data_IF_177069090538
#
_entry.id   IF_177069090538
#
_cell.length_a   1.000
_cell.length_b   1.000
_cell.length_c   1.000
_cell.angle_alpha   90.00
_cell.angle_beta   90.00
_cell.angle_gamma   90.00
#
_symmetry.space_group_name_H-M   'P 1'
#
loop_
_entity.id
_entity.type
_entity.pdbx_description
1 polymer ?
#
# COMPACT_ATOMS: atom_id res chain seq x y z
N UNK A 1 -13.05 -3.12 -9.30
CA UNK A 1 -12.71 -2.23 -8.45
C UNK A 1 -13.48 -2.02 -7.60
N UNK A 2 -12.26 -2.18 -6.44
CA UNK A 2 -13.27 -1.95 -5.35
C UNK A 2 -13.11 -0.68 -4.12
N UNK A 3 -14.09 -0.49 -3.74
CA UNK A 3 -13.97 1.38 -3.63
C UNK A 3 -15.19 1.73 -2.51
N UNK A 4 -14.29 2.48 -1.39
CA UNK A 4 -14.77 2.82 -0.02
C UNK A 4 -14.79 4.09 0.50
N UNK A 5 -15.70 4.75 1.30
CA UNK A 5 -15.49 6.02 2.11
C UNK A 5 -15.71 5.80 3.24
N UNK A 6 -15.43 5.70 4.20
CA UNK A 6 -16.00 5.83 5.58
C UNK A 6 -15.28 7.37 6.43
N UNK A 7 -16.65 7.79 7.06
CA UNK A 7 -16.26 8.93 7.79
C UNK A 7 -16.27 9.90 6.04
N UNK A 8 -16.30 11.57 6.97
CA UNK A 8 -16.65 12.85 6.61
C UNK A 8 -15.65 13.84 6.95
N UNK A 9 -14.77 13.55 7.72
CA UNK A 9 -14.12 14.57 8.03
C UNK A 9 -12.90 14.83 8.00
N UNK A 10 -11.84 15.43 8.09
CA UNK A 10 -10.56 15.23 8.32
C UNK A 10 -9.26 14.86 9.57
N UNK A 11 -8.46 14.38 9.48
CA UNK A 11 -7.78 14.08 8.05
C UNK A 11 -8.13 12.84 7.30
N UNK A 12 -7.73 13.02 6.12
CA UNK A 12 -8.13 12.09 5.38
C UNK A 12 -6.85 10.73 4.89
N UNK A 13 -7.19 9.84 5.27
CA UNK A 13 -6.25 8.11 5.14
C UNK A 13 -6.64 7.58 3.42
N UNK A 14 -5.87 7.31 3.15
CA UNK A 14 -6.22 6.92 1.66
C UNK A 14 -5.03 5.26 1.69
N UNK A 15 -5.79 4.41 1.47
CA UNK A 15 -5.23 2.86 1.84
C UNK A 15 -5.66 2.49 0.28
N UNK A 16 -4.31 1.84 -0.43
CA UNK A 16 -4.49 1.27 -1.88
C UNK A 16 -3.81 0.00 -2.00
N UNK A 17 -4.62 -0.72 -2.55
CA UNK A 17 -4.78 -2.29 -3.07
C UNK A 17 -4.35 -2.59 -4.54
N UNK A 18 -3.81 -3.62 -4.53
CA UNK A 18 -3.90 -4.09 -6.38
C UNK A 18 -3.03 -3.13 -7.24
N UNK A 19 -1.93 -2.23 -6.84
CA UNK A 19 -1.40 -1.19 -7.30
C UNK A 19 -0.65 -2.69 -8.65
N UNK A 20 0.13 -3.67 -8.58
CA UNK A 20 0.18 -4.74 -9.59
C UNK A 20 -0.16 -5.56 -9.92
N UNK A 21 -1.61 -5.31 -10.27
CA UNK A 21 -2.52 -6.19 -10.90
C UNK A 21 -2.61 -7.36 -10.23
N UNK A 22 -1.95 -8.52 -10.61
CA UNK A 22 -2.47 -9.87 -10.37
C UNK A 22 -2.46 -9.89 -8.43
N UNK A 23 -1.29 -8.81 -7.69
CA UNK A 23 -1.71 -8.70 -6.57
C UNK A 23 -3.26 -8.40 -5.60
N UNK A 24 -4.00 -7.96 -6.62
CA UNK A 24 -5.46 -7.58 -6.49
C UNK A 24 -5.92 -9.19 -5.08
N UNK A 25 -5.72 -9.97 -5.95
CA UNK A 25 -6.27 -11.67 -5.37
C UNK A 25 -6.23 -12.03 -4.33
N UNK A 26 -5.01 -11.31 -3.85
CA UNK A 26 -4.33 -11.37 -2.15
C UNK A 26 -4.78 -10.09 -1.07
N UNK A 27 -4.36 -8.88 -1.95
CA UNK A 27 -4.41 -7.39 -0.93
C UNK A 27 -6.20 -7.07 -1.19
N UNK A 28 -7.24 -7.64 -2.01
CA UNK A 28 -8.74 -7.05 -1.94
C UNK A 28 -9.30 -7.72 -0.99
N UNK A 29 -8.97 -9.13 -0.37
CA UNK A 29 -9.61 -9.19 0.28
C UNK A 29 -9.59 -9.33 2.34
N UNK A 30 -7.53 -8.72 2.32
CA UNK A 30 -7.44 -8.25 3.09
C UNK A 30 -8.22 -6.88 3.71
N UNK A 31 -8.29 -6.38 2.49
CA UNK A 31 -9.43 -4.49 2.87
C UNK A 31 -10.91 -4.86 3.31
N UNK A 32 -11.13 -6.17 2.46
CA UNK A 32 -13.02 -6.25 2.98
C UNK A 32 -13.07 -6.98 4.42
N UNK A 33 -12.01 -7.75 5.04
CA UNK A 33 -12.06 -8.17 6.23
C UNK A 33 -11.67 -7.19 6.55
N UNK A 34 -10.75 -5.97 6.62
CA UNK A 34 -10.22 -5.28 7.36
C UNK A 34 -11.91 -4.02 7.72
N UNK A 35 -12.83 -3.91 6.51
CA UNK A 35 -13.86 -2.88 6.66
C UNK A 35 -15.07 -3.40 7.63
N UNK A 36 -14.87 -4.52 7.58
CA UNK A 36 -16.12 -5.32 7.82
C UNK A 36 -16.71 -5.35 9.63
N UNK A 37 -15.96 -4.29 10.51
CA UNK A 37 -16.19 -4.24 11.70
C UNK A 37 -15.50 -2.95 12.06
N UNK A 38 -14.93 -2.09 10.98
CA UNK A 38 -14.73 -0.77 11.42
C UNK A 38 -15.67 0.20 11.63
N UNK A 39 -14.93 1.68 12.85
CA UNK A 39 -15.79 2.26 13.35
C UNK A 39 -14.65 3.20 13.03
N UNK A 40 -15.18 4.48 11.90
CA UNK A 40 -14.19 5.56 11.75
C UNK A 40 -14.60 6.62 13.32
N UNK A 41 -13.79 6.65 13.87
CA UNK A 41 -14.25 7.70 15.31
C UNK A 41 -13.94 9.09 14.32
N UNK A 42 -12.87 9.27 13.73
CA UNK A 42 -12.65 10.64 13.48
C UNK A 42 -11.77 10.10 12.25
N UNK A 43 -11.77 11.51 11.53
CA UNK A 43 -11.62 11.81 10.03
C UNK A 43 -12.05 11.01 8.73
N UNK A 44 -11.63 10.65 7.89
CA UNK A 44 -11.83 9.84 6.33
C UNK A 44 -11.03 8.90 6.37
N UNK A 45 -11.50 7.45 5.97
CA UNK A 45 -10.68 6.88 5.40
C UNK A 45 -11.55 6.21 3.83
N UNK A 46 -10.62 6.25 3.33
CA UNK A 46 -10.64 5.65 1.94
C UNK A 46 -9.96 4.65 1.75
N UNK A 47 -10.61 3.61 1.11
CA UNK A 47 -9.89 1.79 0.33
C UNK A 47 -10.42 1.68 -0.42
N UNK A 48 -9.33 1.76 -1.82
CA UNK A 48 -9.34 1.23 -2.95
C UNK A 48 -8.25 0.01 -3.40
N UNK A 49 -9.43 -0.82 -4.14
CA UNK A 49 -8.34 -1.95 -4.88
C UNK A 49 -8.57 -1.73 -6.12
N UNK A 50 -7.39 -1.62 -6.67
CA UNK A 50 -7.04 -1.28 -8.25
C UNK A 50 -7.27 -2.70 -9.65
N UNK A 51 -7.57 -1.87 -10.31
CA UNK A 51 -7.89 -3.45 -11.26
C UNK A 51 -6.82 -4.93 -11.63
N UNK A 52 -7.26 -5.86 -11.83
CA UNK A 52 -6.12 -6.52 -12.03
C UNK A 52 -5.49 -6.96 -13.19
N UNK A 53 -6.58 -6.07 -14.28
CA UNK A 53 -6.37 -6.45 -15.99
C UNK A 53 -4.81 -5.21 -16.43
N UNK A 54 -4.11 -5.29 -15.41
CA UNK A 54 -2.55 -4.11 -15.95
C UNK A 54 -1.28 -5.40 -15.95
N UNK A 55 -0.58 -5.46 -16.75
CA UNK A 55 0.74 -5.93 -16.24
C UNK A 55 1.83 -4.93 -15.30
N UNK A 56 2.66 -6.14 -14.75
CA UNK A 56 3.25 -5.61 -13.77
C UNK A 56 4.31 -4.67 -14.31
N UNK A 57 4.56 -3.44 -13.82
CA UNK A 57 5.13 -2.57 -13.82
C UNK A 57 5.46 -1.40 -12.49
N UNK A 58 7.05 -1.87 -11.98
CA UNK A 58 7.60 -1.33 -10.61
C UNK A 58 6.95 0.20 -10.82
N UNK A 59 6.18 0.26 -9.52
CA UNK A 59 6.38 2.01 -9.21
C UNK A 59 7.60 2.26 -8.96
N UNK A 60 8.86 2.66 -9.20
CA UNK A 60 10.16 2.63 -9.14
C UNK A 60 10.21 3.70 -10.67
N UNK A 61 9.48 2.67 -11.33
CA UNK A 61 9.81 2.84 -12.87
C UNK A 61 8.60 4.09 -13.32
N UNK A 62 9.29 5.29 -13.80
CA UNK A 62 8.50 6.14 -13.77
C UNK A 62 6.81 5.91 -15.06
N UNK A 63 7.35 4.99 -16.12
CA UNK A 63 6.31 4.34 -16.58
C UNK A 63 5.07 3.85 -15.96
N UNK A 64 5.17 3.47 -14.92
CA UNK A 64 3.68 3.10 -14.28
C UNK A 64 3.35 4.13 -14.01
N UNK A 65 3.34 5.49 -13.38
CA UNK A 65 2.57 6.45 -13.55
C UNK A 65 1.86 6.81 -14.83
N UNK A 66 2.47 6.15 -16.15
CA UNK A 66 1.65 6.47 -17.53
C UNK A 66 0.58 5.97 -17.40
N UNK A 67 0.77 4.19 -16.84
CA UNK A 67 -0.26 3.47 -16.88
C UNK A 67 -1.53 3.77 -16.43
N UNK A 68 -2.87 2.63 -17.08
CA UNK A 68 -4.17 3.57 -16.19
C UNK A 68 -4.06 3.01 -15.01
N UNK A 69 -3.80 2.27 -14.43
CA UNK A 69 -3.40 1.70 -12.47
C UNK A 69 -2.79 3.24 -12.18
N UNK A 70 -1.77 3.96 -12.52
CA UNK A 70 -0.76 4.63 -11.98
C UNK A 70 -1.47 6.05 -12.48
N UNK A 71 -1.87 6.37 -13.59
CA UNK A 71 -2.74 7.60 -13.38
C UNK A 71 -4.10 7.72 -12.51
N UNK A 72 -4.49 6.39 -12.56
CA UNK A 72 -6.08 6.53 -11.53
C UNK A 72 -5.27 6.71 -10.12
N UNK A 73 -4.04 6.20 -9.35
CA UNK A 73 -4.04 6.09 -8.59
C UNK A 73 -3.29 7.71 -8.00
N UNK A 74 -2.76 8.22 -9.05
CA UNK A 74 -2.31 9.75 -8.98
C UNK A 74 -3.63 10.73 -9.03
N UNK A 75 -4.51 10.36 -9.47
CA UNK A 75 -6.11 11.29 -9.27
C UNK A 75 -6.73 10.69 -7.84
N UNK A 76 -6.46 9.60 -7.09
CA UNK A 76 -6.85 9.45 -5.74
C UNK A 76 -6.18 10.48 -4.93
N UNK A 77 -4.69 10.25 -5.07
CA UNK A 77 -3.94 10.89 -4.16
C UNK A 77 -4.01 12.29 -4.54
N UNK A 78 -4.53 12.87 -5.94
CA UNK A 78 -4.71 14.56 -5.77
C UNK A 78 -6.42 14.63 -5.13
N UNK A 79 -7.15 13.79 -5.32
CA UNK A 79 -8.58 14.24 -5.10
C UNK A 79 -8.83 14.00 -3.50
N UNK A 80 -8.11 13.21 -2.52
CA UNK A 80 -8.27 13.12 -1.30
C UNK A 80 -7.42 13.66 -0.52
N UNK A 81 -6.22 13.85 -0.70
CA UNK A 81 -5.16 14.71 -0.43
C UNK A 81 -4.49 14.02 0.85
N UNK A 82 -3.99 12.76 1.06
CA UNK A 82 -4.56 12.08 2.23
C UNK A 82 -3.52 12.74 3.47
N UNK A 83 -3.74 13.07 4.30
CA UNK A 83 -2.60 13.47 5.13
C UNK A 83 -1.52 11.71 5.50
N UNK A 84 -2.43 10.37 5.48
CA UNK A 84 -1.89 9.03 5.84
C UNK A 84 -2.01 8.23 4.21
N UNK A 85 -1.35 7.87 3.87
CA UNK A 85 -1.15 7.02 2.78
C UNK A 85 -0.68 5.83 3.07
N UNK A 86 -1.25 4.60 2.54
CA UNK A 86 -1.02 2.95 2.21
C UNK A 86 -0.70 2.77 1.38
N UNK A 87 0.14 2.01 0.51
CA UNK A 87 0.33 0.67 -0.25
C UNK A 87 0.19 -0.31 0.32
N UNK A 88 -0.72 -1.17 0.11
CA UNK A 88 -0.68 -3.15 0.70
C UNK A 88 -0.27 -3.28 -0.99
N UNK A 89 0.49 -4.41 -0.53
CA UNK A 89 0.97 -5.31 -2.00
C UNK A 89 1.71 -6.03 -1.64
N UNK A 90 1.82 -7.38 -2.41
CA UNK A 90 2.55 -8.84 -1.91
C UNK A 90 3.46 -9.16 -2.34
N UNK A 91 4.14 -10.12 -2.37
CA UNK A 91 5.37 -10.24 -2.62
C UNK A 91 6.05 -11.93 -2.66
N UNK A 92 6.54 -12.80 -3.56
CA UNK A 92 6.68 -14.43 -3.68
C UNK A 92 7.80 -14.08 -2.57
N UNK A 93 7.59 -15.50 -2.05
CA UNK A 93 8.22 -15.60 -0.54
C UNK A 93 10.17 -15.21 -0.60
N UNK A 94 10.14 -15.76 -2.39
CA UNK A 94 11.47 -16.14 -2.49
C UNK A 94 12.38 -15.10 -2.42
N UNK A 95 11.51 -14.20 -3.05
CA UNK A 95 11.72 -12.29 -2.82
C UNK A 95 11.99 -11.97 -1.65
N UNK A 96 12.01 -12.21 -0.64
CA UNK A 96 12.49 -12.04 0.65
C UNK A 96 13.54 -11.33 1.39
N UNK A 97 14.15 -12.00 1.37
CA UNK A 97 15.58 -11.83 1.10
C UNK A 97 16.21 -10.70 0.55
N UNK A 98 15.56 -10.51 -1.06
CA UNK A 98 16.15 -9.53 -1.92
C UNK A 98 15.25 -7.75 -1.40
N UNK A 99 14.31 -7.89 -0.58
CA UNK A 99 13.81 -6.50 0.14
C UNK A 99 14.25 -5.91 1.31
N UNK A 100 14.71 -7.24 2.17
CA UNK A 100 15.28 -6.37 3.30
C UNK A 100 17.00 -6.64 2.85
N UNK A 101 17.49 -6.83 2.25
CA UNK A 101 18.82 -6.63 1.85
C UNK A 101 19.72 -5.17 2.03
N UNK A 102 20.41 -5.23 3.05
CA UNK A 102 21.12 -3.75 3.53
C UNK A 102 21.70 -3.56 2.17
N UNK A 103 22.24 -3.74 1.82
CA UNK A 103 22.94 -3.11 0.39
C UNK A 103 21.74 -2.57 -0.67
N UNK A 104 20.42 -3.27 -0.37
CA UNK A 104 19.63 -2.83 -1.80
C UNK A 104 19.02 -1.07 -1.80
N UNK A 105 19.44 -0.46 -1.24
CA UNK A 105 19.73 0.84 -1.25
C UNK A 105 20.84 1.03 -3.00
N UNK A 106 22.15 0.15 -2.56
CA UNK A 106 22.96 0.62 -3.81
C UNK A 106 23.01 -0.75 -4.97
N UNK A 107 22.27 -1.40 -4.54
CA UNK A 107 21.60 -2.53 -5.91
C UNK A 107 20.63 -1.41 -6.72
N UNK A 108 19.49 -0.78 -5.75
CA UNK A 108 17.95 -0.89 -6.42
C UNK A 108 17.67 0.48 -6.31
N UNK A 109 18.90 1.36 -5.45
CA UNK A 109 18.34 3.14 -5.22
C UNK A 109 17.65 3.31 -4.03
N UNK A 110 16.59 2.32 -3.50
CA UNK A 110 15.92 2.59 -2.60
C UNK A 110 16.45 1.23 -1.57
N UNK A 111 16.53 2.04 -0.15
CA UNK A 111 15.89 1.85 1.36
C UNK A 111 15.92 -0.30 1.41
N UNK A 112 15.95 -1.24 2.06
CA UNK A 112 15.55 -2.51 2.30
C UNK A 112 14.10 -2.02 2.91
N UNK A 113 13.14 -3.30 3.22
CA UNK A 113 11.95 -3.17 3.68
C UNK A 113 12.42 -3.31 5.46
N UNK A 114 12.12 -3.04 6.26
CA UNK A 114 12.12 -3.27 7.81
C UNK A 114 10.57 -4.25 8.22
N UNK A 115 11.17 -5.48 8.45
CA UNK A 115 10.25 -6.76 8.68
C UNK A 115 9.96 -6.27 9.92
N UNK A 116 8.37 -6.47 10.07
CA UNK A 116 7.77 -6.28 11.42
C UNK A 116 8.12 -8.05 12.42
N UNK A 117 7.02 -8.59 11.78
CA UNK A 117 7.30 -9.93 12.63
C UNK A 117 6.45 -11.06 11.47
N UNK A 118 6.52 -12.20 11.46
CA UNK A 118 5.92 -13.14 10.41
C UNK A 118 6.35 -12.72 8.75
N UNK A 119 7.45 -12.04 8.42
CA UNK A 119 7.60 -11.64 7.00
C UNK A 119 7.00 -10.85 6.61
N UNK A 120 5.94 -9.70 7.46
CA UNK A 120 5.21 -9.02 7.34
C UNK A 120 6.46 -7.81 6.87
N UNK A 121 6.54 -6.69 6.01
CA UNK A 121 7.55 -5.89 5.57
C UNK A 121 6.67 -4.58 5.87
N UNK A 122 7.92 -3.71 6.31
CA UNK A 122 7.27 -2.05 6.09
C UNK A 122 8.35 -1.02 5.81
N UNK A 123 7.68 -0.05 4.48
CA UNK A 123 8.85 0.82 3.85
C UNK A 123 8.32 1.79 3.58
N UNK A 124 8.71 2.74 2.72
CA UNK A 124 8.26 4.06 2.25
C UNK A 124 8.02 3.44 1.05
N UNK A 125 6.73 4.17 0.52
CA UNK A 125 6.32 4.59 -0.75
C UNK A 125 7.51 5.03 -1.84
N UNK A 126 6.92 4.62 -3.21
CA UNK A 126 7.92 4.65 -3.88
C UNK A 126 8.07 6.70 -4.47
N UNK A 127 10.05 6.57 -4.29
CA UNK A 127 10.39 8.33 -3.76
C UNK A 127 9.65 9.04 -4.97
N UNK A 128 9.06 8.35 -6.14
CA UNK A 128 8.72 9.44 -7.28
C UNK A 128 7.31 9.84 -6.47
N UNK A 129 6.72 9.23 -6.10
CA UNK A 129 5.51 10.11 -5.45
C UNK A 129 5.67 10.38 -4.30
N UNK A 130 6.11 10.11 -3.40
CA UNK A 130 6.56 10.47 -1.73
C UNK A 130 7.02 12.17 -1.84
N UNK A 131 7.71 12.05 -3.32
CA UNK A 131 9.06 13.52 -2.70
C UNK A 131 7.90 14.57 -4.12
N UNK A 132 7.10 13.91 -4.91
CA UNK A 132 6.29 15.09 -5.59
C UNK A 132 4.78 14.82 -5.59
N UNK A 133 3.97 14.53 -4.60
CA UNK A 133 2.62 14.38 -4.41
C UNK A 133 1.89 14.20 -3.06
N UNK A 134 2.88 14.27 -2.28
CA UNK A 134 3.03 14.74 -0.50
C UNK A 134 3.80 15.57 -0.23
N UNK A 135 3.56 15.97 1.31
CA UNK A 135 3.70 16.97 1.85
C UNK A 135 5.18 16.25 2.90
N UNK A 136 6.05 16.73 3.49
CA UNK A 136 6.78 16.41 4.16
C UNK A 136 6.12 15.44 5.71
N UNK A 137 5.36 15.98 5.86
CA UNK A 137 4.35 15.67 7.22
C UNK A 137 3.35 14.87 7.07
N UNK A 138 3.01 14.54 5.59
CA UNK A 138 2.01 13.41 5.59
C UNK A 138 2.68 12.12 5.59
N UNK A 139 2.15 11.48 6.08
CA UNK A 139 2.63 9.80 6.44
C UNK A 139 2.07 8.88 5.28
N UNK A 140 3.08 8.51 4.92
CA UNK A 140 3.46 7.56 3.76
C UNK A 140 4.38 6.06 3.96
N UNK A 141 3.61 5.00 3.81
CA UNK A 141 4.21 3.94 3.40
C UNK A 141 3.73 2.67 3.03
N UNK A 142 4.55 1.81 2.80
CA UNK A 142 4.13 0.48 2.26
C UNK A 142 4.13 -0.90 3.06
N UNK A 143 3.28 -1.18 3.04
CA UNK A 143 2.88 -2.51 3.86
C UNK A 143 3.25 -3.73 2.42
N UNK A 144 4.00 -4.74 2.65
CA UNK A 144 3.98 -6.02 2.26
C UNK A 144 4.08 -7.25 2.53
N UNK A 145 2.77 -7.84 2.11
CA UNK A 145 2.43 -9.33 2.15
C UNK A 145 3.01 -10.52 1.81
N UNK A 146 3.32 -11.56 2.39
CA UNK A 146 4.53 -12.90 2.05
C UNK A 146 3.28 -13.30 1.48
N UNK A 147 3.43 -13.91 0.16
CA UNK A 147 2.64 -14.84 -0.54
C UNK A 147 3.76 -16.04 -0.96
N UNK A 148 2.64 -17.27 -0.56
CA UNK A 148 1.63 -17.22 0.36
C UNK A 148 2.25 -16.71 1.88
N UNK A 149 0.92 -16.09 2.99
CA UNK A 149 1.04 -15.80 4.01
C UNK A 149 0.48 -16.41 5.16
N UNK A 150 1.11 -16.59 6.05
CA UNK A 150 0.55 -17.15 7.12
C UNK A 150 -0.94 -16.49 7.96
N UNK A 151 -1.67 -17.26 8.67
CA UNK A 151 -2.46 -16.62 9.42
C UNK A 151 -2.02 -15.42 10.60
N UNK A 152 -0.90 -15.87 11.08
CA UNK A 152 -0.61 -14.68 12.24
C UNK A 152 0.01 -13.49 10.87
N UNK A 153 0.36 -13.18 9.71
CA UNK A 153 0.70 -12.58 8.98
C UNK A 153 -0.48 -11.72 8.52
N UNK A 154 -1.97 -12.09 8.22
CA UNK A 154 -2.85 -11.98 8.08
C UNK A 154 -3.28 -11.07 9.03
N UNK A 155 -3.25 -11.48 10.28
CA UNK A 155 -3.91 -10.94 11.81
C UNK A 155 -2.37 -9.73 12.00
N UNK A 156 -1.33 -9.82 12.06
CA UNK A 156 -0.17 -8.52 12.07
C UNK A 156 -0.73 -7.34 10.89
N UNK A 157 -1.21 -7.81 9.62
CA UNK A 157 -1.53 -6.66 8.77
C UNK A 157 -2.80 -6.29 8.65
N UNK A 158 -3.76 -6.55 9.75
CA UNK A 158 -5.21 -5.74 9.49
C UNK A 158 -4.91 -5.57 11.05
N UNK A 159 -3.93 -5.62 12.05
CA UNK A 159 -3.83 -5.13 13.34
C UNK A 159 -3.25 -3.81 12.60
N UNK A 160 -2.45 -3.88 12.21
CA UNK A 160 -1.47 -2.61 11.28
C UNK A 160 -2.18 -1.33 11.20
N UNK A 161 -3.61 -2.06 9.98
CA UNK A 161 -4.48 -1.14 8.99
C UNK A 161 -5.49 -0.43 9.79
N UNK A 162 -6.09 -1.52 10.75
CA UNK A 162 -6.64 -1.06 11.68
C UNK A 162 -6.27 -0.42 12.85
N UNK A 163 -5.42 -0.11 13.51
CA UNK A 163 -5.00 0.64 14.11
C UNK A 163 -4.71 2.57 13.86
N UNK A 164 -4.48 2.21 12.60
CA UNK A 164 -4.60 3.50 11.74
C UNK A 164 -5.33 4.09 10.89
N UNK A 165 -6.77 3.42 11.12
CA UNK A 165 -8.36 3.92 10.31
C UNK A 165 -8.77 4.97 10.88
#
# INVERSE_FOLDING_TARGET
MFFKVLGSSNPTRLFVAGIHGDEEAITRPIFEMMIKDIKIISGRLVVVSLSRDCPYISTLNEAYYDSTNGKKLLELIQEYRPGIYVELHTYKIDNHSNLIDPDRRKKIGVPPFTELEEKVLIGSVSPLIRTSKFRREDFCFTLEMPDPHSEKALKIALHILRSIS
#
